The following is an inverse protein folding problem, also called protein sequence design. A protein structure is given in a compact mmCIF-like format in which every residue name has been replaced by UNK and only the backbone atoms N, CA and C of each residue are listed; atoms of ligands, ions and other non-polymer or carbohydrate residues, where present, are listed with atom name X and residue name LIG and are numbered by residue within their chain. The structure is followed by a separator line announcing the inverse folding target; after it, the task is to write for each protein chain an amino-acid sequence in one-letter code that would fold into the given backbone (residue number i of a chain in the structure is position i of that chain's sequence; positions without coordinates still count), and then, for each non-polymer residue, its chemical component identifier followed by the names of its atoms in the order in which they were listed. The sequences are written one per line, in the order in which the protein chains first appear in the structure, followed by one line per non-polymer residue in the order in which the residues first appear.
data_IF_672063563039
#
_entry.id   IF_672063563039
#
_cell.length_a   1.000
_cell.length_b   1.000
_cell.length_c   1.000
_cell.angle_alpha   90.00
_cell.angle_beta   90.00
_cell.angle_gamma   90.00
#
_symmetry.space_group_name_H-M   'P 1'
#
loop_
_entity.id
_entity.type
_entity.pdbx_description
1 polymer ?
#
# COMPACT_ATOMS: atom_id res chain seq x y z
N UNK A 1 3.85 0.84 -20.61
CA UNK A 1 2.19 1.69 -20.71
C UNK A 1 2.30 1.51 -19.21
N UNK A 2 2.03 2.97 -18.43
CA UNK A 2 1.92 3.11 -16.96
C UNK A 2 0.26 2.85 -16.75
N UNK A 3 -0.59 1.76 -16.21
CA UNK A 3 -1.86 1.58 -15.86
C UNK A 3 -2.04 2.61 -14.38
N UNK A 4 -2.65 3.51 -14.82
CA UNK A 4 -2.82 3.65 -13.76
C UNK A 4 -4.19 3.57 -12.91
N UNK A 5 -4.38 3.51 -11.70
CA UNK A 5 -5.80 3.46 -11.17
C UNK A 5 -6.16 4.22 -9.57
N UNK A 6 -7.34 4.34 -9.40
CA UNK A 6 -7.79 5.48 -8.65
C UNK A 6 -7.87 4.88 -6.93
N UNK A 7 -7.83 5.11 -5.93
CA UNK A 7 -7.25 5.22 -4.85
C UNK A 7 -8.33 4.31 -3.98
N UNK A 8 -9.56 4.06 -4.61
CA UNK A 8 -10.49 3.26 -4.41
C UNK A 8 -10.38 2.03 -4.88
N UNK A 9 -9.95 1.70 -6.24
CA UNK A 9 -9.44 0.27 -6.55
C UNK A 9 -8.18 -0.13 -5.76
N UNK A 10 -7.56 0.58 -5.76
CA UNK A 10 -5.71 -0.06 -4.27
C UNK A 10 -6.48 -0.30 -3.19
N UNK A 11 -7.75 0.12 -2.49
CA UNK A 11 -8.25 0.00 -1.23
C UNK A 11 -9.12 -1.55 -1.68
N UNK A 12 -9.35 -1.82 -2.58
CA UNK A 12 -10.43 -2.76 -3.07
C UNK A 12 -9.44 -4.10 -3.05
N UNK A 13 -8.30 -4.13 -3.82
CA UNK A 13 -7.54 -4.68 -3.92
C UNK A 13 -6.64 -5.29 -2.73
N UNK A 14 -6.29 -4.16 -1.66
CA UNK A 14 -5.51 -4.38 -0.60
C UNK A 14 -6.55 -5.44 0.45
N UNK A 15 -8.19 -5.10 0.08
CA UNK A 15 -9.37 -5.63 1.01
C UNK A 15 -9.26 -7.07 0.56
N UNK A 16 -8.76 -7.27 -0.76
CA UNK A 16 -9.13 -8.42 -1.28
C UNK A 16 -8.04 -9.67 -0.45
N UNK A 17 -7.47 -9.45 0.31
CA UNK A 17 -5.92 -10.12 0.99
C UNK A 17 -5.17 -10.92 -0.06
N UNK A 18 -4.64 -10.71 -1.18
CA UNK A 18 -4.06 -11.11 -2.09
C UNK A 18 -2.35 -10.30 -1.27
N UNK A 19 -1.81 -10.97 -1.63
CA UNK A 19 0.02 -10.63 -1.48
C UNK A 19 0.23 -9.67 -2.35
N UNK A 20 0.81 -8.48 -2.15
CA UNK A 20 0.85 -6.97 -3.31
C UNK A 20 1.92 -6.21 -2.95
N UNK A 21 2.64 -6.05 -4.06
CA UNK A 21 3.82 -4.77 -3.82
C UNK A 21 3.40 -3.37 -3.92
N UNK A 22 3.89 -2.81 -2.84
CA UNK A 22 3.85 -0.94 -2.71
C UNK A 22 4.66 -0.35 -2.93
N UNK A 23 4.70 0.69 -3.37
CA UNK A 23 6.02 1.69 -3.45
C UNK A 23 5.11 3.34 -2.80
N UNK A 24 6.03 3.31 -1.38
CA UNK A 24 5.56 4.50 -1.08
C UNK A 24 6.43 5.62 -0.39
N UNK A 25 5.96 6.95 -0.36
CA UNK A 25 6.69 7.80 0.43
C UNK A 25 6.67 7.49 2.15
N UNK A 26 7.65 8.24 2.91
CA UNK A 26 8.55 7.97 3.82
C UNK A 26 7.70 9.28 4.40
N UNK A 27 8.11 9.55 5.32
CA UNK A 27 7.76 11.17 6.16
C UNK A 27 9.35 11.99 5.47
N UNK A 28 10.42 11.15 5.50
CA UNK A 28 11.21 11.97 5.36
C UNK A 28 11.70 12.20 4.04
N UNK A 29 10.28 11.74 2.98
CA UNK A 29 10.70 11.99 1.86
C UNK A 29 11.43 10.75 0.83
N UNK A 30 11.69 9.73 1.34
CA UNK A 30 12.53 8.78 0.57
C UNK A 30 11.18 7.59 -0.07
N UNK A 31 11.51 7.09 -1.13
CA UNK A 31 10.66 5.66 -1.69
C UNK A 31 10.97 4.71 -0.60
N UNK A 32 10.52 3.69 -0.47
CA UNK A 32 10.19 2.61 -0.48
C UNK A 32 9.18 1.83 -0.44
N UNK A 33 10.11 0.50 -0.98
CA UNK A 33 9.57 -0.46 -1.97
C UNK A 33 9.35 -1.73 -0.76
N UNK A 34 7.96 -2.03 -0.61
CA UNK A 34 7.23 -3.16 0.16
C UNK A 34 7.34 -4.17 -0.53
N UNK A 35 7.48 -5.41 -0.94
CA UNK A 35 7.40 -6.67 -1.62
C UNK A 35 6.36 -7.62 -1.05
N UNK A 36 5.80 -8.55 -1.49
CA UNK A 36 5.02 -9.64 -0.98
C UNK A 36 4.42 -8.92 0.34
N UNK A 37 3.60 -8.42 0.27
CA UNK A 37 3.25 -7.58 1.95
C UNK A 37 1.38 -7.81 1.58
N UNK A 38 0.83 -8.10 2.67
CA UNK A 38 -0.67 -8.18 2.89
C UNK A 38 -1.24 -6.93 3.91
N UNK A 39 -2.42 -7.05 3.55
CA UNK A 39 -2.72 -5.40 4.41
C UNK A 39 -3.78 -6.47 5.15
N UNK A 40 -3.99 -5.89 6.48
CA UNK A 40 -4.47 -6.05 7.57
C UNK A 40 -5.59 -5.82 8.43
N UNK A 41 -5.39 -4.48 8.84
CA UNK A 41 -6.72 -3.69 9.50
C UNK A 41 -6.31 -2.46 8.60
N UNK A 42 -7.73 -1.69 8.30
CA UNK A 42 -7.80 -0.50 7.76
C UNK A 42 -8.92 0.31 8.55
N UNK A 43 -8.08 1.25 8.55
CA UNK A 43 -8.68 2.64 9.56
C UNK A 43 -9.11 3.63 8.92
N UNK A 44 -10.27 3.76 8.37
CA UNK A 44 -10.58 4.58 7.38
C UNK A 44 -10.89 6.00 8.02
N UNK A 45 -11.05 6.31 9.13
CA UNK A 45 -10.91 7.91 9.91
C UNK A 45 -9.74 7.94 9.86
N UNK A 46 -8.42 7.17 10.09
CA UNK A 46 -7.40 8.21 10.25
C UNK A 46 -6.86 8.02 8.48
N UNK A 47 -7.43 7.63 8.01
CA UNK A 47 -6.85 6.68 6.58
C UNK A 47 -5.40 5.82 6.72
N UNK A 48 -5.57 5.18 7.92
CA UNK A 48 -4.15 4.04 8.21
C UNK A 48 -4.47 2.37 7.79
N UNK A 49 -3.31 1.82 7.50
CA UNK A 49 -3.62 0.85 6.65
C UNK A 49 -2.86 -0.02 7.78
N UNK A 50 -2.52 -1.08 8.54
CA UNK A 50 -1.36 -2.47 9.11
C UNK A 50 -1.33 -3.01 7.46
N UNK A 51 0.23 -3.35 7.51
CA UNK A 51 0.18 -4.07 6.45
C UNK A 51 1.64 -5.27 7.30
N UNK A 52 1.45 -5.70 6.74
CA UNK A 52 2.17 -7.27 7.16
C UNK A 52 3.44 -7.52 6.00
N UNK A 53 4.79 -7.35 6.18
CA UNK A 53 5.54 -7.65 4.91
C UNK A 53 5.75 -9.58 5.09
N UNK A 54 5.04 -10.43 4.34
CA UNK A 54 5.21 -11.95 4.90
C UNK A 54 7.00 -12.36 4.40
N UNK A 55 7.97 -11.52 3.90
CA UNK A 55 9.58 -12.10 4.19
C UNK A 55 9.99 -11.38 5.42
N UNK A 56 9.68 -10.18 5.53
CA UNK A 56 10.80 -10.12 7.27
C UNK A 56 9.49 -10.61 8.29
N UNK A 57 8.24 -10.95 8.13
CA UNK A 57 7.14 -10.91 9.38
C UNK A 57 6.99 -9.80 10.08
N UNK A 58 7.66 -8.50 9.59
CA UNK A 58 7.41 -7.20 10.44
C UNK A 58 5.72 -6.62 9.93
N UNK A 59 4.87 -6.33 10.93
CA UNK A 59 3.73 -5.35 10.86
C UNK A 59 3.83 -4.19 10.90
N UNK A 60 3.79 -3.43 9.46
CA UNK A 60 3.63 -1.79 9.60
C UNK A 60 2.84 -1.11 9.38
N UNK A 61 2.75 0.18 10.21
CA UNK A 61 1.68 1.08 9.56
C UNK A 61 1.88 2.39 8.26
N UNK A 62 1.12 2.13 7.67
CA UNK A 62 1.07 3.30 6.65
C UNK A 62 -0.21 3.88 6.28
N UNK A 63 0.09 5.30 5.64
CA UNK A 63 -1.17 6.19 5.37
C UNK A 63 -1.72 5.63 3.69
N UNK A 64 -2.34 4.77 3.80
CA UNK A 64 -2.82 5.24 1.68
C UNK A 64 -2.39 6.22 0.84
N UNK A 65 -2.44 7.36 1.29
CA UNK A 65 -2.02 8.61 0.97
C UNK A 65 -0.85 8.98 0.37
N UNK A 66 0.21 7.64 1.07
CA UNK A 66 1.43 7.64 0.85
C UNK A 66 2.26 6.97 -0.66
N UNK A 67 0.93 5.70 -0.15
CA UNK A 67 1.10 4.84 -1.58
C UNK A 67 0.95 5.42 -2.67
N UNK A 68 1.72 5.57 -3.55
CA UNK A 68 1.67 5.95 -5.16
C UNK A 68 1.70 4.91 -6.01
N UNK A 69 1.80 3.40 -5.98
CA UNK A 69 2.34 2.48 -6.61
C UNK A 69 1.93 1.19 -6.10
N UNK A 70 1.06 0.36 -6.55
CA UNK A 70 0.48 -1.01 -6.79
C UNK A 70 1.08 -1.77 -7.57
N UNK A 71 1.65 -2.77 -7.25
CA UNK A 71 1.77 -3.76 -8.23
C UNK A 71 2.50 -3.48 -9.81
N UNK A 72 3.27 -2.39 -9.54
CA UNK A 72 3.64 -1.52 -10.66
C UNK A 72 2.22 -0.51 -11.27
N UNK A 73 1.50 -0.49 -10.65
CA UNK A 73 0.41 0.44 -11.22
C UNK A 73 0.54 1.50 -10.28
N UNK A 74 0.78 2.68 -10.96
CA UNK A 74 0.41 4.47 -10.22
C UNK A 74 -1.05 4.22 -9.54
N UNK A 75 -1.10 4.90 -7.96
CA UNK A 75 -2.18 5.07 -7.63
C UNK A 75 -2.45 6.48 -7.43
N UNK A 76 -3.81 7.20 -8.27
CA UNK A 76 -4.18 8.67 -8.20
C UNK A 76 -5.37 8.37 -7.26
N UNK A 77 -5.64 9.61 -6.42
CA UNK A 77 -6.04 9.91 -5.63
C UNK A 77 -7.51 10.36 -6.29
#
# INVERSE_FOLDING_TARGET
MAQSIHINTMREMLKAGDPVDITLWTKSGQIQRWRNCISLRYDFYKGVRRVKLLDSRQIRTVRDVCIFEINNLTVFL
#
